data_IF_146689857805
#
_entry.id   IF_146689857805
#
_cell.length_a   1.000
_cell.length_b   1.000
_cell.length_c   1.000
_cell.angle_alpha   90.00
_cell.angle_beta   90.00
_cell.angle_gamma   90.00
#
_symmetry.space_group_name_H-M   'P 1'
#
loop_
_entity.id
_entity.type
_entity.pdbx_description
1 polymer ?
#
# COMPACT_ATOMS: atom_id res chain seq x y z
N UNK A 1 3.01 -19.25 -24.03
CA UNK A 1 3.57 -17.97 -24.96
C UNK A 1 4.66 -17.07 -24.13
N UNK A 2 6.14 -17.83 -24.87
CA UNK A 2 7.14 -17.32 -24.40
C UNK A 2 7.88 -15.77 -24.33
N UNK A 3 6.87 -14.89 -25.24
CA UNK A 3 7.10 -13.73 -25.01
C UNK A 3 5.98 -12.76 -25.42
N UNK A 4 5.90 -11.43 -25.10
CA UNK A 4 4.58 -10.13 -24.98
C UNK A 4 5.48 -9.26 -25.99
N UNK A 5 4.98 -8.73 -27.52
CA UNK A 5 5.13 -7.61 -27.57
C UNK A 5 4.96 -6.33 -26.94
N UNK A 6 5.52 -5.35 -26.58
CA UNK A 6 5.02 -4.17 -25.86
C UNK A 6 5.08 -3.18 -27.27
N UNK A 7 4.14 -1.92 -26.57
CA UNK A 7 3.57 -1.03 -27.58
C UNK A 7 5.25 0.30 -27.48
N UNK A 8 5.93 0.26 -26.44
CA UNK A 8 6.96 1.14 -25.59
C UNK A 8 7.75 0.21 -24.71
N UNK A 9 8.56 0.68 -23.98
CA UNK A 9 9.11 0.68 -22.74
C UNK A 9 8.58 1.62 -21.38
N UNK A 10 9.50 2.00 -20.54
CA UNK A 10 8.78 2.84 -19.71
C UNK A 10 8.33 4.08 -20.14
N UNK A 11 8.55 4.77 -21.48
CA UNK A 11 8.18 5.94 -22.05
C UNK A 11 8.36 5.43 -23.25
N UNK A 12 7.79 6.28 -24.20
CA UNK A 12 6.79 6.40 -25.82
C UNK A 12 8.33 5.88 -26.93
N UNK A 13 9.45 6.32 -26.60
CA UNK A 13 10.80 6.61 -26.95
C UNK A 13 11.24 5.65 -27.36
N UNK A 14 11.22 5.00 -25.56
CA UNK A 14 11.77 3.48 -25.81
C UNK A 14 11.43 2.13 -26.33
N UNK A 15 11.60 2.11 -27.65
CA UNK A 15 11.82 0.90 -28.75
C UNK A 15 12.62 0.52 -29.31
N UNK A 16 12.75 -1.01 -29.79
CA UNK A 16 11.19 -1.91 -29.18
C UNK A 16 11.29 -2.49 -28.03
N UNK A 17 10.20 -3.21 -27.49
CA UNK A 17 9.88 -3.19 -26.16
C UNK A 17 9.07 -4.46 -26.08
N UNK A 18 9.61 -5.55 -25.06
CA UNK A 18 8.98 -6.70 -24.89
C UNK A 18 9.04 -7.26 -23.99
N UNK A 19 8.42 -8.12 -23.14
CA UNK A 19 8.59 -9.00 -22.20
C UNK A 19 8.90 -10.77 -22.79
N UNK A 20 10.15 -11.68 -22.01
CA UNK A 20 10.06 -12.85 -22.35
C UNK A 20 10.93 -13.70 -20.68
N UNK A 21 10.66 -14.83 -21.15
CA UNK A 21 11.60 -15.71 -20.43
C UNK A 21 13.41 -15.87 -20.77
N UNK A 22 14.39 -15.39 -20.21
CA UNK A 22 15.41 -16.08 -20.70
C UNK A 22 15.90 -17.45 -20.83
N UNK A 23 15.49 -18.21 -20.42
CA UNK A 23 15.04 -19.19 -20.46
C UNK A 23 14.61 -20.15 -22.21
N UNK A 24 13.75 -19.36 -22.07
CA UNK A 24 13.09 -19.22 -23.61
C UNK A 24 11.81 -20.05 -23.24
N UNK A 25 11.21 -20.17 -21.85
CA UNK A 25 9.96 -20.91 -21.41
C UNK A 25 8.85 -19.83 -21.62
N UNK A 26 7.79 -20.55 -21.39
CA UNK A 26 6.54 -19.87 -21.41
C UNK A 26 6.18 -18.81 -20.22
N UNK A 27 6.37 -17.72 -20.54
CA UNK A 27 5.76 -16.53 -19.39
C UNK A 27 4.81 -17.66 -18.26
N UNK A 28 4.56 -16.88 -16.98
CA UNK A 28 3.96 -17.26 -15.96
C UNK A 28 2.81 -16.69 -15.61
N UNK A 29 2.37 -15.91 -17.31
CA UNK A 29 1.11 -14.80 -16.85
C UNK A 29 0.36 -14.84 -18.45
N UNK A 30 -0.54 -14.92 -18.25
CA UNK A 30 -1.98 -15.39 -19.20
C UNK A 30 -2.65 -13.67 -19.47
N UNK A 31 -3.01 -12.92 -20.57
CA UNK A 31 -3.34 -11.40 -20.72
C UNK A 31 -5.05 -12.09 -21.28
N UNK A 32 -5.97 -11.80 -20.35
CA UNK A 32 -7.11 -12.24 -20.50
C UNK A 32 -8.20 -11.23 -21.28
N UNK A 33 -7.51 -9.88 -21.02
CA UNK A 33 -7.99 -8.62 -21.69
C UNK A 33 -7.03 -7.73 -21.53
N UNK A 34 -7.37 -6.58 -22.38
CA UNK A 34 -6.35 -5.42 -22.62
C UNK A 34 -4.91 -6.11 -23.32
N UNK A 35 -4.38 -4.75 -23.21
CA UNK A 35 -2.56 -4.64 -23.65
C UNK A 35 -2.36 -3.80 -22.42
N UNK A 36 -1.32 -4.74 -21.84
CA UNK A 36 -0.47 -3.99 -20.57
C UNK A 36 0.46 -3.60 -21.11
N UNK A 37 1.19 -2.35 -20.74
CA UNK A 37 2.56 -1.81 -20.81
C UNK A 37 3.15 -2.37 -20.01
N UNK A 38 4.21 -1.96 -20.15
CA UNK A 38 5.76 -2.17 -19.75
C UNK A 38 5.55 -2.03 -17.65
N UNK A 39 5.41 -1.16 -17.65
CA UNK A 39 5.22 -0.34 -16.22
C UNK A 39 4.21 -1.20 -15.76
N UNK A 40 2.80 -1.70 -16.37
CA UNK A 40 1.49 -2.60 -15.87
C UNK A 40 2.39 -3.76 -15.44
N UNK A 41 3.06 -4.53 -16.18
CA UNK A 41 3.84 -5.65 -16.05
C UNK A 41 4.74 -5.60 -14.72
N UNK A 42 5.64 -4.72 -14.03
CA UNK A 42 6.67 -4.77 -13.63
C UNK A 42 5.48 -4.30 -12.51
N UNK A 43 4.46 -3.53 -12.40
CA UNK A 43 3.39 -3.37 -11.04
C UNK A 43 2.71 -4.79 -10.81
N UNK A 44 2.51 -5.24 -11.74
CA UNK A 44 2.05 -6.34 -11.71
C UNK A 44 2.74 -7.81 -10.98
N UNK A 45 3.87 -7.89 -11.87
CA UNK A 45 4.63 -9.61 -11.27
C UNK A 45 4.98 -9.12 -9.82
N UNK A 46 5.37 -8.06 -9.23
CA UNK A 46 5.74 -6.68 -8.03
C UNK A 46 4.77 -7.06 -6.73
N UNK A 47 3.44 -6.66 -7.38
CA UNK A 47 2.18 -6.58 -6.83
C UNK A 47 1.81 -8.41 -6.63
N UNK A 48 1.89 -9.00 -7.07
CA UNK A 48 1.62 -10.26 -7.33
C UNK A 48 2.53 -11.25 -5.98
N UNK A 49 3.81 -10.86 -6.01
CA UNK A 49 4.96 -11.68 -4.71
C UNK A 49 4.51 -10.98 -3.25
N UNK A 50 4.42 -9.73 -3.65
CA UNK A 50 3.65 -9.12 -2.02
C UNK A 50 2.52 -9.70 -1.61
N UNK A 51 1.46 -9.88 -2.05
CA UNK A 51 -0.12 -10.84 -1.80
C UNK A 51 -0.12 -12.16 -1.60
N UNK A 52 0.87 -12.99 -1.96
CA UNK A 52 1.09 -13.72 -2.24
C UNK A 52 2.17 -14.16 -1.07
N UNK A 53 3.09 -13.69 -0.65
CA UNK A 53 3.67 -13.80 0.49
C UNK A 53 2.86 -13.16 2.06
N UNK A 54 1.91 -12.30 1.51
CA UNK A 54 0.99 -12.00 2.83
C UNK A 54 -0.12 -12.88 3.39
N UNK A 55 -0.45 -13.69 2.18
CA UNK A 55 -1.03 -15.01 2.29
C UNK A 55 -0.71 -15.98 3.17
N UNK A 56 0.47 -16.34 2.98
CA UNK A 56 1.03 -17.34 3.41
C UNK A 56 1.56 -17.11 4.73
N UNK A 57 1.90 -15.54 4.89
CA UNK A 57 2.46 -15.48 6.09
C UNK A 57 1.15 -14.91 7.55
N UNK A 58 -0.01 -15.01 6.78
CA UNK A 58 -1.25 -13.96 7.48
C UNK A 58 -2.22 -15.29 7.21
N UNK A 59 -1.87 -16.39 6.58
CA UNK A 59 -3.49 -17.02 6.25
C UNK A 59 -4.26 -16.51 5.88
N UNK A 60 -4.58 -15.23 5.42
CA UNK A 60 -5.57 -14.21 5.02
C UNK A 60 -5.68 -14.07 3.57
N UNK A 61 -6.63 -13.56 2.86
CA UNK A 61 -6.73 -13.41 0.95
C UNK A 61 -6.19 -11.66 1.45
N UNK A 62 -5.42 -11.29 0.46
CA UNK A 62 -4.71 -10.31 0.70
C UNK A 62 -5.19 -9.48 -0.86
N UNK A 63 -4.71 -8.45 -0.37
CA UNK A 63 -4.47 -7.15 -1.86
C UNK A 63 -3.50 -6.12 -1.92
N UNK A 64 -3.02 -5.45 -3.11
CA UNK A 64 -2.21 -4.27 -2.84
C UNK A 64 -2.45 -3.50 -3.80
N UNK A 65 -2.87 -2.33 -3.82
CA UNK A 65 -2.59 -1.63 -4.76
C UNK A 65 -1.06 -0.61 -5.43
N UNK A 66 -0.59 -1.08 -6.52
CA UNK A 66 0.91 -0.63 -7.12
C UNK A 66 0.24 0.48 -8.18
N UNK A 67 1.90 1.14 -7.65
CA UNK A 67 1.74 2.41 -8.55
C UNK A 67 3.20 2.73 -8.69
N UNK A 68 4.02 3.18 -9.95
CA UNK A 68 5.46 3.46 -10.22
C UNK A 68 6.40 2.39 -9.19
N UNK A 69 5.91 1.06 -9.54
CA UNK A 69 6.85 0.00 -9.06
C UNK A 69 6.51 -0.13 -7.56
N UNK A 70 5.83 0.51 -6.51
CA UNK A 70 5.75 0.22 -5.43
C UNK A 70 4.59 0.21 -4.42
N UNK A 71 3.93 0.04 -3.61
CA UNK A 71 2.68 -0.40 -3.09
C UNK A 71 2.76 0.97 -2.81
N UNK A 72 0.65 1.73 -3.01
CA UNK A 72 0.65 2.57 -2.36
C UNK A 72 -0.30 2.18 -1.32
N UNK A 73 -0.48 0.74 -1.13
CA UNK A 73 -1.49 0.25 0.11
C UNK A 73 -0.97 -1.59 -0.08
N UNK A 74 -1.34 -1.99 1.01
CA UNK A 74 -1.27 -3.11 0.90
C UNK A 74 -1.83 -3.76 2.68
N UNK A 75 -2.68 -4.66 2.27
CA UNK A 75 -4.06 -5.34 3.12
C UNK A 75 -4.46 -6.73 3.07
N UNK A 76 -4.77 -7.29 4.26
CA UNK A 76 -5.42 -8.70 4.61
C UNK A 76 -7.00 -8.19 4.69
N UNK A 77 -7.89 -9.55 4.36
CA UNK A 77 -9.01 -9.70 4.31
C UNK A 77 -9.79 -9.76 5.44
N UNK A 78 -9.58 -8.38 6.62
CA UNK A 78 -10.12 -8.19 7.56
C UNK A 78 -11.36 -7.37 7.70
N UNK A 79 -13.22 -7.35 8.48
CA UNK A 79 -14.18 -6.93 7.70
C UNK A 79 -14.16 -5.49 8.13
N UNK A 80 -14.70 -4.88 7.13
CA UNK A 80 -14.41 -3.23 7.52
C UNK A 80 -15.81 -2.94 8.36
N UNK A 81 -15.02 -1.68 9.46
CA UNK A 81 -16.17 -1.06 9.78
C UNK A 81 -16.94 0.08 9.19
N UNK A 82 -17.99 0.42 9.42
CA UNK A 82 -19.25 0.68 8.77
C UNK A 82 -18.23 2.58 8.86
N UNK A 83 -17.51 3.25 9.48
CA UNK A 83 -16.26 4.30 9.37
C UNK A 83 -15.91 4.07 8.32
N UNK A 84 -14.68 2.99 8.17
CA UNK A 84 -13.57 2.21 7.20
C UNK A 84 -14.66 2.26 5.99
N UNK A 85 -16.34 1.28 5.65
CA UNK A 85 -16.85 1.76 4.66
C UNK A 85 -16.97 3.05 3.86
N UNK A 86 -17.28 3.71 4.67
CA UNK A 86 -17.33 5.44 4.27
C UNK A 86 -16.63 5.83 3.55
N UNK A 87 -15.52 5.75 4.34
CA UNK A 87 -14.00 6.56 3.99
C UNK A 87 -13.18 5.87 2.39
N UNK A 88 -13.89 4.63 2.23
CA UNK A 88 -13.63 3.70 1.50
C UNK A 88 -14.47 3.84 0.29
N UNK A 89 -15.73 4.48 0.18
CA UNK A 89 -16.94 4.60 -0.76
C UNK A 89 -17.42 3.06 -0.82
N UNK A 90 -17.15 2.37 -0.34
CA UNK A 90 -17.89 1.04 0.10
C UNK A 90 -18.94 0.70 0.60
N UNK A 91 -19.99 1.88 1.63
CA UNK A 91 -20.90 1.42 2.28
C UNK A 91 -22.11 1.30 1.75
N UNK A 92 -22.11 1.34 0.03
CA UNK A 92 -23.43 1.20 -0.42
C UNK A 92 -23.29 -0.32 -1.11
N UNK A 93 -22.06 -0.98 -0.74
CA UNK A 93 -22.21 -2.26 -1.72
C UNK A 93 -22.55 -3.52 -1.00
N UNK A 94 -22.90 -2.93 0.34
CA UNK A 94 -23.36 -4.54 1.32
C UNK A 94 -22.35 -5.06 2.01
N UNK A 95 -22.80 -6.29 2.29
CA UNK A 95 -21.40 -7.08 3.23
C UNK A 95 -20.45 -7.48 1.69
N UNK A 96 -18.85 -7.23 1.69
CA UNK A 96 -17.81 -7.27 0.98
C UNK A 96 -16.99 -8.71 0.99
N UNK A 97 -16.69 -9.74 0.40
CA UNK A 97 -15.79 -10.88 0.36
C UNK A 97 -14.66 -10.55 1.69
N UNK A 98 -14.30 -11.40 1.86
CA UNK A 98 -12.82 -10.61 2.87
C UNK A 98 -12.00 -10.51 1.52
N UNK A 99 -11.84 -10.99 0.21
CA UNK A 99 -11.03 -10.34 -0.72
C UNK A 99 -11.47 -9.05 -0.87
N UNK A 100 -12.50 -8.37 -1.46
CA UNK A 100 -13.13 -7.14 -1.67
C UNK A 100 -12.42 -6.12 -0.66
N UNK A 101 -12.58 -7.06 0.80
CA UNK A 101 -12.46 -6.07 1.99
C UNK A 101 -10.45 -5.75 2.04
N UNK A 102 -9.85 -6.81 1.78
CA UNK A 102 -8.45 -6.81 1.43
C UNK A 102 -7.77 -5.81 0.56
N UNK A 103 -8.77 -5.59 -0.70
CA UNK A 103 -8.56 -4.73 -1.81
C UNK A 103 -9.16 -2.98 -1.17
N UNK A 104 -10.07 -2.86 -1.11
CA UNK A 104 -10.90 -1.64 -0.44
C UNK A 104 -9.53 -1.43 0.90
N UNK A 105 -9.72 -1.87 2.04
CA UNK A 105 -8.44 -1.11 2.38
C UNK A 105 -6.99 -1.08 1.91
N UNK A 106 -6.44 -1.78 0.79
CA UNK A 106 -5.26 -1.51 0.60
C UNK A 106 -4.97 -0.40 -0.21
N UNK A 107 -6.18 0.12 -1.23
CA UNK A 107 -6.56 1.38 -1.89
C UNK A 107 -6.92 2.21 -1.35
N UNK A 108 -7.60 2.44 -0.18
CA UNK A 108 -8.26 2.96 0.55
C UNK A 108 -7.52 3.77 1.84
N UNK A 109 -5.81 3.13 1.81
CA UNK A 109 -5.19 3.74 2.37
C UNK A 109 -4.75 5.11 2.22
N UNK A 110 -4.58 4.97 0.76
CA UNK A 110 -3.96 6.26 0.47
C UNK A 110 -5.04 6.49 -0.71
N UNK A 111 -5.96 6.88 -0.73
CA UNK A 111 -6.74 7.11 -2.56
C UNK A 111 -6.34 7.95 -3.37
N UNK A 112 -5.29 9.23 -2.80
CA UNK A 112 -4.57 9.53 -3.87
C UNK A 112 -3.63 9.03 -4.99
N UNK A 113 -2.82 8.28 -4.03
CA UNK A 113 -1.68 7.39 -4.63
C UNK A 113 -2.19 6.13 -5.52
N UNK A 114 -3.72 5.76 -4.75
CA UNK A 114 -3.82 4.52 -5.57
C UNK A 114 -5.01 4.75 -7.10
N UNK A 115 -5.26 5.98 -7.37
CA UNK A 115 -6.03 6.37 -8.18
C UNK A 115 -4.52 6.15 -9.65
N UNK A 116 -5.75 5.07 -10.58
CA UNK A 116 -4.66 4.96 -11.89
C UNK A 116 -4.07 3.20 -11.38
N UNK A 117 -4.10 2.59 -10.03
CA UNK A 117 -3.36 1.45 -9.72
C UNK A 117 -3.23 0.74 -10.42
N UNK A 118 -2.43 -0.61 -10.37
CA UNK A 118 -1.91 -1.76 -10.86
C UNK A 118 -2.75 -2.86 -9.35
N UNK A 119 -3.39 -3.85 -9.53
CA UNK A 119 -4.19 -4.33 -8.52
C UNK A 119 -3.73 -5.70 -8.77
N UNK A 120 -3.48 -6.03 -7.26
CA UNK A 120 -2.85 -7.59 -7.63
C UNK A 120 -3.54 -8.31 -6.28
N UNK A 121 -4.19 -9.34 -5.91
CA UNK A 121 -5.08 -10.26 -5.27
C UNK A 121 -4.59 -11.78 -5.48
N UNK A 122 -4.46 -11.70 -3.76
CA UNK A 122 -3.69 -13.40 -3.87
C UNK A 122 -4.45 -14.72 -4.05
N UNK A 123 -5.43 -14.73 -4.43
CA UNK A 123 -6.85 -15.20 -4.53
C UNK A 123 -7.31 -14.93 -5.61
N UNK A 124 -8.41 -16.32 -6.39
CA UNK A 124 -9.45 -15.61 -7.42
C UNK A 124 -10.34 -14.79 -7.11
N UNK A 125 -10.53 -14.02 -8.06
CA UNK A 125 -10.98 -12.65 -7.99
C UNK A 125 -12.74 -13.17 -8.11
N UNK A 126 -13.13 -12.51 -7.21
CA UNK A 126 -14.73 -13.09 -6.80
C UNK A 126 -15.06 -11.27 -7.55
N UNK A 127 -16.76 -12.34 -7.77
CA UNK A 127 -17.95 -11.12 -8.16
C UNK A 127 -18.04 -9.62 -7.51
N UNK A 128 -17.80 -9.42 -6.23
CA UNK A 128 -17.67 -8.70 -4.83
C UNK A 128 -16.35 -7.70 -5.36
N UNK A 129 -15.44 -8.23 -5.25
CA UNK A 129 -13.92 -7.74 -5.65
C UNK A 129 -14.20 -6.70 -7.25
N UNK A 130 -14.32 -7.94 -8.16
CA UNK A 130 -14.69 -7.14 -9.26
C UNK A 130 -15.72 -6.00 -9.57
N UNK A 131 -16.47 -6.03 -8.86
CA UNK A 131 -17.81 -5.00 -8.48
C UNK A 131 -16.89 -3.54 -8.14
N UNK A 132 -16.16 -4.05 -6.72
CA UNK A 132 -15.39 -2.95 -6.31
C UNK A 132 -14.58 -2.11 -7.48
N UNK A 133 -13.44 -3.09 -7.56
CA UNK A 133 -12.58 -2.73 -9.21
C UNK A 133 -13.33 -1.83 -10.62
N UNK A 134 -14.12 -2.23 -10.63
CA UNK A 134 -15.41 -1.72 -11.98
C UNK A 134 -15.24 -0.18 -11.48
N UNK A 135 -15.53 0.04 -10.35
CA UNK A 135 -16.23 1.81 -9.66
C UNK A 135 -14.98 2.53 -9.76
N UNK A 136 -13.69 1.91 -9.62
CA UNK A 136 -12.43 2.67 -9.37
C UNK A 136 -11.50 3.21 -11.07
N UNK A 137 -11.21 4.46 -10.68
CA UNK A 137 -9.96 4.42 -11.67
C UNK A 137 -8.73 3.24 -11.59
N UNK A 138 -8.36 2.70 -12.13
CA UNK A 138 -7.42 1.62 -12.08
C UNK A 138 -7.02 1.02 -13.51
N UNK A 139 -5.58 0.96 -13.63
CA UNK A 139 -5.20 0.26 -14.95
C UNK A 139 -5.22 -0.92 -14.96
N UNK A 140 -5.45 -2.46 -14.45
CA UNK A 140 -5.45 -3.23 -14.45
C UNK A 140 -5.61 -4.66 -13.54
N UNK A 141 -5.57 -5.62 -13.41
CA UNK A 141 -5.35 -6.49 -12.09
C UNK A 141 -5.01 -7.74 -12.20
N UNK A 142 -3.64 -8.03 -11.77
CA UNK A 142 -3.49 -9.51 -11.67
C UNK A 142 -3.52 -10.25 -10.69
N UNK A 143 -3.96 -11.45 -10.87
CA UNK A 143 -5.00 -12.69 -9.90
C UNK A 143 -5.17 -14.12 -10.65
N UNK A 144 -4.69 -15.05 -9.78
CA UNK A 144 -4.19 -16.48 -10.14
C UNK A 144 -5.97 -17.15 -10.74
N UNK A 145 -6.71 -16.40 -10.90
CA UNK A 145 -8.10 -16.49 -11.44
C UNK A 145 -8.93 -15.84 -10.70
N UNK A 146 -9.77 -15.92 -11.83
CA UNK A 146 -11.33 -15.15 -11.74
C UNK A 146 -12.31 -15.67 -12.07
N UNK A 147 -13.41 -15.68 -11.01
CA UNK A 147 -14.91 -16.09 -11.75
C UNK A 147 -15.31 -15.94 -12.61
N UNK A 148 -16.47 -16.90 -13.19
CA UNK A 148 -16.70 -16.62 -14.35
C UNK A 148 -17.63 -14.98 -14.25
N UNK A 149 -17.82 -14.52 -13.54
CA UNK A 149 -18.88 -13.68 -13.41
C UNK A 149 -17.91 -12.13 -13.11
N UNK A 150 -16.94 -12.49 -12.57
CA UNK A 150 -15.88 -11.80 -12.08
C UNK A 150 -15.03 -11.21 -13.42
N UNK A 151 -15.09 -12.45 -14.40
CA UNK A 151 -14.35 -11.44 -15.69
C UNK A 151 -15.04 -10.69 -16.88
N UNK A 152 -16.51 -11.19 -16.70
CA UNK A 152 -17.31 -10.51 -17.27
C UNK A 152 -17.32 -9.25 -17.12
N UNK A 153 -17.33 -8.62 -15.75
CA UNK A 153 -17.55 -7.36 -15.28
C UNK A 153 -16.33 -6.50 -15.51
N UNK A 154 -15.14 -7.14 -15.41
CA UNK A 154 -13.64 -6.55 -15.43
C UNK A 154 -13.60 -6.05 -17.19
N UNK A 155 -14.23 -7.56 -17.92
CA UNK A 155 -13.99 -6.93 -19.16
C UNK A 155 -14.54 -5.59 -20.02
N UNK A 156 -16.03 -5.54 -19.47
CA UNK A 156 -16.68 -4.21 -19.31
C UNK A 156 -15.88 -2.69 -19.24
N UNK A 157 -14.85 -2.74 -18.47
CA UNK A 157 -14.21 -1.61 -17.60
C UNK A 157 -13.48 -0.75 -18.85
N UNK A 158 -13.41 0.31 -19.06
CA UNK A 158 -12.50 1.19 -19.79
C UNK A 158 -12.96 0.85 -21.20
N UNK A 159 -14.19 0.32 -21.54
CA UNK A 159 -14.80 0.34 -22.91
C UNK A 159 -14.08 -1.07 -23.85
N UNK A 160 -13.97 -2.33 -22.55
CA UNK A 160 -13.46 -3.01 -22.91
C UNK A 160 -11.76 -3.41 -23.06
N UNK A 161 -11.04 -2.14 -22.49
CA UNK A 161 -9.66 -1.93 -22.38
C UNK A 161 -9.11 -2.57 -21.41
N UNK A 162 -9.85 -2.67 -20.08
CA UNK A 162 -9.19 -3.30 -19.01
C UNK A 162 -8.03 -3.78 -19.12
N UNK A 163 -7.02 -3.92 -18.37
CA UNK A 163 -6.05 -5.07 -18.32
C UNK A 163 -6.02 -6.02 -17.16
N UNK A 164 -6.60 -6.87 -17.72
CA UNK A 164 -6.91 -8.29 -16.79
C UNK A 164 -5.59 -9.75 -16.80
N UNK A 165 -4.70 -9.92 -16.21
CA UNK A 165 -3.81 -10.50 -15.98
C UNK A 165 -4.04 -12.02 -15.54
N UNK A 166 -3.54 -13.39 -15.86
CA UNK A 166 -3.81 -14.38 -15.23
C UNK A 166 -2.17 -14.97 -14.88
N UNK A 167 -2.05 -14.84 -13.61
CA UNK A 167 -0.75 -15.71 -13.31
C UNK A 167 -1.11 -16.95 -12.77
N UNK A 168 0.25 -17.54 -13.10
CA UNK A 168 0.08 -19.39 -12.97
C UNK A 168 0.76 -19.21 -11.00
N UNK A 169 -0.24 -19.72 -10.19
CA UNK A 169 0.36 -19.71 -8.87
C UNK A 169 1.28 -20.39 -8.27
N UNK A 170 1.86 -21.53 -9.05
CA UNK A 170 2.66 -22.67 -8.94
C UNK A 170 4.33 -22.28 -9.69
N UNK A 171 3.71 -20.88 -10.05
CA UNK A 171 5.74 -20.35 -10.98
C UNK A 171 6.02 -20.12 -9.72
N UNK A 172 7.28 -20.32 -9.99
CA UNK A 172 8.67 -20.44 -8.87
C UNK A 172 9.92 -19.22 -10.07
N UNK A 173 10.03 -18.16 -9.64
CA UNK A 173 11.12 -17.86 -10.62
C UNK A 173 12.70 -18.36 -10.00
N UNK A 174 13.45 -18.18 -10.67
CA UNK A 174 14.77 -18.59 -10.71
C UNK A 174 15.43 -18.42 -9.53
N UNK A 175 16.87 -19.12 -8.89
CA UNK A 175 16.90 -18.74 -7.64
C UNK A 175 18.32 -17.46 -7.76
N UNK A 176 18.65 -17.04 -9.09
CA UNK A 176 19.27 -16.00 -9.47
C UNK A 176 18.49 -14.93 -10.41
N UNK A 177 18.88 -13.34 -10.00
CA UNK A 177 17.85 -12.41 -11.03
C UNK A 177 19.22 -11.74 -11.30
N UNK A 178 18.71 -11.11 -12.24
CA UNK A 178 19.23 -9.85 -13.34
C UNK A 178 19.09 -8.48 -13.35
N UNK A 179 19.74 -7.84 -13.73
CA UNK A 179 19.33 -6.37 -13.56
C UNK A 179 20.70 -5.49 -14.29
N UNK A 180 20.43 -5.08 -15.76
CA UNK A 180 21.23 -4.06 -16.34
C UNK A 180 21.46 -3.10 -16.12
N UNK A 181 22.33 -1.81 -15.71
CA UNK A 181 22.61 -0.74 -15.93
C UNK A 181 23.96 -0.47 -16.76
N UNK A 182 23.74 0.44 -17.49
CA UNK A 182 24.74 0.77 -18.92
C UNK A 182 26.17 -0.23 -19.12
N UNK A 183 24.92 -1.19 -19.58
CA UNK A 183 25.14 -2.39 -20.14
C UNK A 183 26.17 -3.35 -19.23
N UNK A 184 26.14 -3.41 -18.34
CA UNK A 184 27.08 -4.11 -17.05
C UNK A 184 25.65 -4.92 -16.33
N UNK A 185 25.73 -5.95 -16.35
CA UNK A 185 24.93 -6.95 -16.14
C UNK A 185 25.13 -7.47 -13.97
N UNK A 186 24.43 -6.77 -13.44
CA UNK A 186 24.02 -7.15 -12.13
C UNK A 186 23.53 -8.33 -12.15
N UNK A 187 24.12 -9.25 -11.19
CA UNK A 187 23.62 -10.66 -11.07
C UNK A 187 23.64 -10.69 -9.16
N UNK A 188 22.43 -11.43 -8.60
CA UNK A 188 22.24 -11.85 -7.31
C UNK A 188 21.44 -12.72 -6.59
N UNK A 189 21.95 -13.05 -5.52
CA UNK A 189 19.83 -14.06 -4.70
C UNK A 189 18.98 -13.54 -4.82
N UNK A 190 17.37 -13.58 -5.46
CA UNK A 190 16.88 -13.58 -5.19
C UNK A 190 16.15 -13.43 -3.91
N UNK A 191 15.51 -12.80 -3.15
CA UNK A 191 15.08 -11.93 -1.62
C UNK A 191 14.51 -13.33 -1.31
N UNK A 192 15.11 -14.76 -0.58
CA UNK A 192 13.46 -15.44 -0.19
C UNK A 192 13.89 -15.73 0.84
N UNK A 193 13.51 -14.22 1.98
CA UNK A 193 13.75 -14.61 3.17
C UNK A 193 12.37 -14.34 3.29
N UNK A 194 12.14 -15.41 4.39
CA UNK A 194 10.28 -15.98 5.28
C UNK A 194 10.46 -15.07 6.33
N UNK A 195 9.18 -13.90 6.15
CA UNK A 195 8.86 -13.10 6.97
C UNK A 195 7.81 -13.82 7.99
N UNK A 196 8.15 -14.64 8.76
CA UNK A 196 7.90 -15.11 9.90
C UNK A 196 7.46 -14.92 11.57
N UNK A 197 6.99 -15.37 12.82
CA UNK A 197 6.67 -14.60 13.65
C UNK A 197 7.86 -14.74 14.63
N UNK A 198 9.12 -15.35 14.48
CA UNK A 198 10.83 -15.62 14.70
C UNK A 198 11.50 -14.14 14.33
N UNK A 199 11.04 -13.83 13.23
CA UNK A 199 11.63 -12.65 12.82
C UNK A 199 11.62 -11.09 13.80
N UNK A 200 10.73 -11.43 14.79
CA UNK A 200 9.87 -10.46 15.76
C UNK A 200 10.78 -10.96 16.76
N UNK A 201 11.34 -12.00 17.55
CA UNK A 201 11.50 -12.70 18.93
C UNK A 201 12.13 -11.81 19.47
N UNK A 202 13.38 -11.01 18.90
CA UNK A 202 14.51 -10.12 19.42
C UNK A 202 13.85 -9.11 20.03
N UNK A 203 13.06 -9.01 20.99
CA UNK A 203 12.51 -7.59 21.46
C UNK A 203 13.46 -6.73 22.47
N UNK A 204 14.29 -5.53 21.93
CA UNK A 204 15.38 -4.92 22.34
C UNK A 204 14.68 -3.53 23.56
N UNK A 205 13.15 -3.35 23.70
CA UNK A 205 12.87 -2.36 24.61
C UNK A 205 12.44 -3.11 26.16
N UNK A 206 12.01 -1.91 26.65
CA UNK A 206 11.82 -2.51 28.23
C UNK A 206 10.28 -3.74 28.36
N UNK A 207 9.51 -2.84 27.56
CA UNK A 207 7.91 -3.52 27.27
C UNK A 207 8.44 -4.45 26.20
N UNK A 208 7.87 -5.68 26.46
CA UNK A 208 8.03 -6.69 25.44
C UNK A 208 7.08 -7.57 24.80
N UNK A 209 5.72 -6.84 25.31
CA UNK A 209 4.72 -7.81 24.86
C UNK A 209 4.03 -6.82 23.09
N UNK A 210 4.10 -8.44 22.45
CA UNK A 210 3.45 -7.96 21.17
C UNK A 210 1.85 -9.05 21.17
N UNK A 211 0.92 -8.36 20.92
CA UNK A 211 -0.27 -8.88 21.32
C UNK A 211 -0.47 -9.28 19.28
N UNK A 212 -1.11 -10.30 19.24
CA UNK A 212 -1.44 -11.50 17.60
C UNK A 212 -1.72 -10.17 16.84
N UNK A 213 -2.94 -9.59 16.74
CA UNK A 213 -2.86 -8.21 15.67
C UNK A 213 -1.58 -7.53 15.59
N UNK A 214 -1.03 -7.00 16.63
CA UNK A 214 0.41 -6.70 16.43
C UNK A 214 1.54 -7.21 15.44
N UNK A 215 1.84 -8.46 15.86
CA UNK A 215 2.07 -9.53 15.02
C UNK A 215 1.90 -9.54 13.99
N UNK A 216 0.22 -9.97 13.17
CA UNK A 216 0.29 -10.01 11.98
C UNK A 216 0.61 -8.68 11.35
N UNK A 217 -0.02 -7.29 11.66
CA UNK A 217 0.67 -5.75 11.07
C UNK A 217 2.27 -6.00 11.03
N UNK A 218 3.32 -6.20 12.03
CA UNK A 218 4.88 -6.67 11.68
C UNK A 218 4.89 -7.32 10.77
N UNK A 219 4.07 -7.80 10.15
CA UNK A 219 4.77 -9.19 9.41
C UNK A 219 3.98 -8.27 7.81
N UNK A 220 3.29 -7.57 7.88
CA UNK A 220 2.66 -6.82 6.74
C UNK A 220 3.41 -5.47 6.56
N UNK A 221 3.78 -4.81 7.56
CA UNK A 221 4.71 -4.11 7.42
C UNK A 221 6.19 -4.49 6.47
N UNK A 222 6.72 -5.74 6.76
CA UNK A 222 7.59 -6.04 6.70
C UNK A 222 7.73 -6.53 5.05
N UNK A 223 6.61 -7.20 5.04
CA UNK A 223 6.70 -7.94 3.70
C UNK A 223 6.20 -6.50 2.39
N UNK A 224 5.65 -5.57 2.87
CA UNK A 224 4.99 -4.67 2.31
C UNK A 224 6.54 -3.55 1.70
N UNK A 225 7.50 -3.59 2.88
CA UNK A 225 8.57 -3.03 2.75
C UNK A 225 9.57 -3.52 1.27
N UNK A 226 9.66 -5.51 1.80
CA UNK A 226 10.70 -6.23 0.46
C UNK A 226 10.34 -5.78 -0.47
N UNK A 227 8.96 -5.04 -1.19
CA UNK A 227 8.92 -4.74 -3.03
C UNK A 227 8.32 -3.03 -2.46
N UNK A 228 9.09 -2.46 -1.95
CA UNK A 228 8.91 -0.80 -1.56
C UNK A 228 10.79 -0.49 -2.04
N UNK A 229 10.47 0.34 -3.00
CA UNK A 229 11.32 1.04 -3.13
C UNK A 229 12.37 2.18 -2.01
N UNK A 230 13.56 2.06 -1.76
CA UNK A 230 14.20 2.53 -0.46
C UNK A 230 14.70 3.77 -1.10
N UNK A 231 14.74 4.43 0.29
CA UNK A 231 14.17 3.93 1.75
C UNK A 231 12.65 3.71 1.37
N UNK A 232 12.69 2.89 2.77
CA UNK A 232 10.72 3.03 2.83
C UNK A 232 10.31 2.48 4.06
N UNK A 233 9.66 2.80 4.37
CA UNK A 233 8.84 2.95 5.91
C UNK A 233 7.16 2.41 5.94
N UNK A 234 6.91 1.81 6.41
CA UNK A 234 5.49 1.43 6.62
C UNK A 234 4.78 1.41 7.90
N UNK A 235 3.54 2.40 8.14
CA UNK A 235 2.79 2.30 9.50
C UNK A 235 1.77 1.30 8.99
N UNK A 236 1.28 0.36 9.80
CA UNK A 236 0.12 -0.36 9.82
C UNK A 236 -0.73 -0.82 10.80
N UNK A 237 -1.97 -0.66 10.15
CA UNK A 237 -3.06 -0.68 11.62
C UNK A 237 -4.23 -1.58 11.04
N UNK A 238 -4.71 -2.41 12.16
CA UNK A 238 -5.50 -3.55 11.96
C UNK A 238 -5.52 -4.19 10.33
N UNK A 239 -4.38 -5.00 10.29
CA UNK A 239 -4.39 -5.71 8.75
C UNK A 239 -4.36 -5.14 7.16
N UNK A 240 -3.68 -3.57 7.87
CA UNK A 240 -3.72 -2.78 6.42
C UNK A 240 -2.37 -1.82 6.42
N UNK A 241 -1.84 -1.83 5.67
CA UNK A 241 -0.84 -0.33 5.43
C UNK A 241 -1.36 0.40 5.30
N UNK A 242 -1.05 1.83 6.30
CA UNK A 242 -2.07 2.65 6.50
C UNK A 242 -1.41 4.30 5.70
N UNK A 243 0.30 4.05 5.44
CA UNK A 243 1.00 4.92 5.20
C UNK A 243 1.90 4.51 4.46
N UNK A 244 3.14 4.40 3.32
CA UNK A 244 3.79 4.25 2.88
C UNK A 244 4.86 5.47 2.51
N UNK A 245 6.32 5.28 2.92
CA UNK A 245 7.11 6.12 2.25
C UNK A 245 7.98 5.22 1.55
N UNK A 246 8.15 5.72 0.16
CA UNK A 246 8.96 5.00 -1.06
C UNK A 246 10.25 5.84 -1.29
N UNK A 247 11.22 5.89 -2.04
CA UNK A 247 12.15 6.12 -2.54
C UNK A 247 12.85 7.38 -1.85
N UNK A 248 12.83 7.60 -0.43
CA UNK A 248 13.46 8.82 0.00
C UNK A 248 14.98 8.62 0.32
N UNK A 249 15.61 9.21 -0.01
CA UNK A 249 17.17 9.50 0.39
C UNK A 249 17.56 9.96 1.54
N UNK A 250 16.69 10.15 2.38
CA UNK A 250 16.71 10.25 3.71
C UNK A 250 15.88 9.45 4.65
N UNK A 251 16.21 8.92 6.04
CA UNK A 251 15.18 8.14 6.69
C UNK A 251 14.43 8.75 7.33
N UNK A 252 14.49 9.93 8.27
CA UNK A 252 13.88 10.62 8.58
C UNK A 252 12.73 11.40 7.84
N UNK A 253 12.99 11.97 6.52
CA UNK A 253 11.75 12.22 5.37
C UNK A 253 10.80 10.96 5.22
N UNK A 254 11.38 9.75 5.15
CA UNK A 254 10.66 8.44 4.48
C UNK A 254 9.91 8.49 5.69
N UNK A 255 10.09 8.72 7.24
CA UNK A 255 9.07 8.51 8.07
C UNK A 255 8.20 9.55 8.27
N UNK A 256 8.45 10.93 7.68
CA UNK A 256 7.50 11.74 8.01
C UNK A 256 6.54 11.69 7.09
N UNK A 257 6.76 11.68 5.62
CA UNK A 257 6.18 11.52 4.69
C UNK A 257 5.24 10.12 4.64
N UNK A 258 5.93 8.87 5.33
CA UNK A 258 4.80 7.69 5.87
C UNK A 258 3.87 7.88 6.65
N UNK A 259 4.23 9.03 7.61
CA UNK A 259 3.39 9.31 8.60
C UNK A 259 2.48 10.52 8.47
N UNK A 260 2.95 11.34 7.90
CA UNK A 260 1.92 12.20 6.87
C UNK A 260 0.60 11.69 6.30
N UNK A 261 0.99 9.83 5.87
CA UNK A 261 -0.14 9.81 5.06
C UNK A 261 -1.04 8.87 6.29
N UNK A 262 -0.34 8.23 6.64
CA UNK A 262 -0.79 7.68 7.86
C UNK A 262 -1.77 8.50 8.98
N UNK A 263 -1.62 10.01 8.91
CA UNK A 263 -1.98 10.79 9.66
C UNK A 263 -3.54 11.22 9.09
N UNK A 264 -3.44 11.70 7.70
CA UNK A 264 -4.29 11.75 6.98
C UNK A 264 -5.41 10.78 6.50
N UNK A 265 -4.86 9.09 6.57
CA UNK A 265 -5.83 8.20 6.74
C UNK A 265 -6.81 8.22 8.04
N UNK A 266 -6.43 8.04 9.18
CA UNK A 266 -7.37 8.86 10.32
C UNK A 266 -7.68 9.64 10.24
N UNK A 267 -7.26 11.15 9.76
CA UNK A 267 -8.05 12.22 9.66
C UNK A 267 -9.26 12.15 9.11
N UNK A 268 -9.51 11.11 8.03
CA UNK A 268 -10.35 11.12 7.04
C UNK A 268 -11.74 9.88 7.77
N UNK A 269 -11.31 9.77 8.86
CA UNK A 269 -12.50 9.13 9.33
C UNK A 269 -12.84 10.17 10.90
N UNK A 270 -12.70 11.70 10.88
CA UNK A 270 -12.98 12.13 11.91
C UNK A 270 -14.52 12.97 11.43
N UNK A 271 -15.49 13.53 11.92
CA UNK A 271 -16.91 13.83 12.37
C UNK A 271 -16.90 14.72 10.86
N UNK A 272 -15.93 15.68 11.29
CA UNK A 272 -15.84 16.97 10.02
C UNK A 272 -15.95 16.45 8.94
N UNK A 273 -14.56 15.98 8.43
CA UNK A 273 -14.79 14.98 7.32
C UNK A 273 -15.75 14.04 6.55
N UNK A 274 -16.01 13.38 7.67
CA UNK A 274 -17.41 12.28 7.08
C UNK A 274 -18.57 12.98 6.84
N UNK A 275 -18.60 14.30 7.66
CA UNK A 275 -19.95 15.46 7.23
C UNK A 275 -19.73 16.12 6.38
N UNK A 276 -18.82 16.25 5.73
CA UNK A 276 -18.69 17.73 4.86
C UNK A 276 -19.42 17.17 3.34
N UNK A 277 -20.12 18.47 3.67
CA UNK A 277 -21.39 18.70 2.18
C UNK A 277 -21.22 18.38 1.16
N UNK A 278 -21.09 17.59 0.23
CA UNK A 278 -20.05 17.71 -1.08
C UNK A 278 -21.85 17.34 -1.88
N UNK A 279 -21.59 18.21 -3.20
CA UNK A 279 -22.68 18.61 -4.23
C UNK A 279 -23.10 17.00 -4.35
N UNK A 280 -24.02 16.69 -4.80
CA UNK A 280 -24.38 15.23 -5.19
C UNK A 280 -23.93 15.25 -6.83
N UNK A 281 -23.73 15.63 -7.75
CA UNK A 281 -22.93 15.85 -8.74
C UNK A 281 -21.16 15.19 -8.98
N UNK A 282 -20.76 16.37 -7.29
CA UNK A 282 -19.87 15.60 -7.41
C UNK A 282 -19.07 14.10 -7.36
N UNK A 283 -17.89 13.93 -8.65
CA UNK A 283 -17.25 12.00 -8.18
C UNK A 283 -16.59 12.00 -7.45
N UNK A 284 -16.23 10.85 -7.02
CA UNK A 284 -15.11 9.92 -5.91
C UNK A 284 -14.07 10.59 -5.83
N UNK A 285 -13.77 10.46 -6.88
CA UNK A 285 -12.07 10.96 -7.44
C UNK A 285 -12.53 12.55 -6.86
N UNK A 286 -12.94 13.69 -7.24
CA UNK A 286 -12.87 14.61 -7.26
C UNK A 286 -13.44 14.91 -5.15
N UNK A 287 -14.14 14.57 -4.68
CA UNK A 287 -14.10 14.57 -3.36
C UNK A 287 -12.82 14.38 -2.34
N UNK A 288 -12.73 12.49 -3.18
CA UNK A 288 -11.11 12.60 -2.32
C UNK A 288 -10.45 13.61 -2.80
N UNK A 289 -10.06 14.36 -3.76
CA UNK A 289 -9.14 15.33 -4.20
C UNK A 289 -9.34 16.32 -3.12
N UNK A 290 -11.17 16.95 -3.07
CA UNK A 290 -11.04 18.05 -2.33
C UNK A 290 -11.00 17.48 -0.60
N UNK A 291 -11.10 16.58 0.56
CA UNK A 291 -10.96 15.68 1.15
C UNK A 291 -8.99 16.05 1.57
N UNK A 292 -8.96 15.48 0.77
CA UNK A 292 -6.92 15.77 1.13
C UNK A 292 -6.31 17.26 1.27
N UNK A 293 -7.54 18.43 0.28
CA UNK A 293 -6.81 19.53 0.28
C UNK A 293 -7.57 20.18 1.59
N UNK A 294 -8.41 19.33 2.15
CA UNK A 294 -9.44 20.37 3.54
C UNK A 294 -8.82 19.68 4.54
N UNK A 295 -8.42 18.42 4.65
CA UNK A 295 -7.44 18.10 5.85
C UNK A 295 -5.99 18.31 5.94
N UNK A 296 -5.25 19.12 4.28
CA UNK A 296 -4.16 19.55 4.36
C UNK A 296 -4.09 21.14 5.27
N UNK A 297 -2.52 21.65 5.15
CA UNK A 297 -2.09 22.70 5.35
C UNK A 297 -2.51 23.88 4.28
N UNK A 298 -3.05 23.51 3.13
CA UNK A 298 -3.38 24.16 1.87
C UNK A 298 -5.04 24.45 2.04
N UNK A 299 -5.78 24.39 2.88
CA UNK A 299 -7.20 24.23 2.87
C UNK A 299 -7.81 25.27 2.20
N UNK A 300 -7.37 26.59 2.30
CA UNK A 300 -7.62 27.99 1.79
C UNK A 300 -8.34 27.39 -0.01
N UNK A 301 -7.42 26.61 -0.48
CA UNK A 301 -7.68 26.42 -2.12
C UNK A 301 -8.67 25.62 -2.05
N UNK A 302 -9.85 25.10 -1.63
CA UNK A 302 -10.78 24.38 -1.28
C UNK A 302 -12.28 25.00 -0.78
N UNK A 303 -11.97 26.02 0.73
CA UNK A 303 -12.64 26.84 1.38
C UNK A 303 -12.61 28.14 0.66
N UNK A 304 -12.12 28.75 0.31
CA UNK A 304 -11.99 30.49 -0.23
C UNK A 304 -13.29 30.74 -1.26
N UNK A 305 -13.60 31.76 -1.54
CA UNK A 305 -14.31 32.46 -1.64
C UNK A 305 -14.68 32.20 -3.83
N UNK A 306 -15.84 31.72 -3.89
CA UNK A 306 -15.60 30.81 -5.61
C UNK A 306 -15.05 29.37 -5.88
N UNK A 307 -14.69 28.65 -5.21
CA UNK A 307 -14.08 27.85 -5.02
C UNK A 307 -15.47 26.89 -4.07
N UNK A 308 -15.12 27.25 -2.96
CA UNK A 308 -15.90 26.26 -2.08
C UNK A 308 -17.50 25.35 -2.80
N UNK A 309 -18.28 26.65 -3.63
CA UNK A 309 -19.29 26.35 -4.34
C UNK A 309 -18.97 25.78 -5.22
N UNK A 310 -17.93 25.05 -5.72
CA UNK A 310 -17.92 24.21 -6.71
C UNK A 310 -17.92 22.88 -6.18
N UNK A 311 -17.93 22.29 -4.82
CA UNK A 311 -17.36 21.21 -4.17
C UNK A 311 -18.67 21.08 -3.53
N UNK A 312 -19.45 21.82 -2.51
CA UNK A 312 -19.73 21.79 -1.38
C UNK A 312 -21.38 22.74 -1.41
N UNK A 313 -22.64 21.97 -0.74
CA UNK A 313 -23.88 22.59 -1.01
C UNK A 313 -23.93 24.04 -0.15
N UNK A 314 -22.90 23.71 1.35
CA UNK A 314 -23.13 24.97 1.75
C UNK A 314 -20.89 25.29 2.12
N UNK A 315 -20.33 26.25 3.05
CA UNK A 315 -19.56 26.59 2.96
C UNK A 315 -19.15 25.83 4.64
N UNK A 316 -18.37 24.54 4.30
CA UNK A 316 -17.59 23.83 5.81
C UNK A 316 -16.71 24.48 6.72
N UNK A 317 -17.13 24.42 8.08
CA UNK A 317 -15.76 24.81 8.89
C UNK A 317 -14.22 24.57 8.21
N UNK A 318 -13.63 25.52 8.68
CA UNK A 318 -11.87 25.28 8.63
C UNK A 318 -11.69 24.06 9.94
N UNK A 319 -11.57 22.88 9.37
CA UNK A 319 -10.83 21.91 10.43
C UNK A 319 -9.20 22.48 10.61
N UNK A 320 -9.18 22.87 12.03
CA UNK A 320 -8.35 23.44 12.83
C UNK A 320 -7.31 22.54 13.17
N UNK A 321 -6.24 23.48 13.01
CA UNK A 321 -4.39 22.41 13.93
C UNK A 321 -4.94 22.05 14.81
N UNK A 322 -5.46 22.60 15.77
CA UNK A 322 -6.07 21.78 16.88
C UNK A 322 -7.01 21.06 17.32
N UNK A 323 -7.95 20.85 16.66
CA UNK A 323 -8.86 19.78 16.13
C UNK A 323 -8.33 18.61 15.89
N UNK A 324 -7.59 18.66 14.59
CA UNK A 324 -6.66 18.10 13.69
C UNK A 324 -5.64 17.03 14.85
N UNK A 325 -4.58 17.78 15.58
CA UNK A 325 -4.41 17.07 16.71
C UNK A 325 -4.70 16.50 18.08
N UNK A 326 -6.14 16.69 18.37
CA UNK A 326 -6.70 16.24 19.33
C UNK A 326 -7.24 14.89 18.66
N UNK A 327 -7.91 15.24 17.30
CA UNK A 327 -8.35 13.74 16.60
C UNK A 327 -7.22 12.88 16.63
N UNK A 328 -6.16 12.87 16.59
CA UNK A 328 -4.80 12.09 16.05
C UNK A 328 -4.25 11.34 17.67
N UNK A 329 -4.80 11.98 18.17
CA UNK A 329 -4.03 11.73 19.69
C UNK A 329 -5.21 10.64 20.24
N UNK A 330 -6.37 10.17 19.47
CA UNK A 330 -7.02 8.96 19.44
C UNK A 330 -6.31 7.74 18.62
N UNK A 331 -5.69 8.28 17.70
CA UNK A 331 -4.78 6.70 16.73
C UNK A 331 -3.60 6.33 17.82
N UNK A 332 -3.83 4.95 18.04
CA UNK A 332 -3.14 4.48 19.01
C UNK A 332 -2.83 2.86 18.61
N UNK A 333 -1.83 2.27 18.87
CA UNK A 333 -1.42 0.90 18.75
C UNK A 333 -1.30 0.56 17.13
N UNK A 334 -0.58 1.63 16.84
CA UNK A 334 -0.27 1.44 15.26
C UNK A 334 1.40 0.90 15.54
N UNK A 335 1.39 0.00 13.97
CA UNK A 335 2.99 -0.48 14.07
C UNK A 335 3.66 0.21 12.68
N UNK A 336 4.87 0.06 12.99
CA UNK A 336 6.16 0.98 12.10
C UNK A 336 7.02 -0.19 11.84
N UNK A 337 7.48 -0.42 10.31
CA UNK A 337 8.22 -0.95 9.98
C UNK A 337 9.43 -0.26 9.12
N UNK A 338 10.97 -0.89 8.90
CA UNK A 338 11.72 0.23 8.43
C UNK A 338 12.43 -0.28 7.66
N UNK A 339 13.02 -0.52 6.09
CA UNK A 339 13.78 -1.57 5.24
C UNK A 339 14.89 -1.64 6.23
N UNK A 340 15.50 -0.47 6.97
CA UNK A 340 16.78 -0.58 7.60
C UNK A 340 16.75 0.11 8.85
N UNK A 341 17.84 0.37 9.97
CA UNK A 341 18.19 0.87 10.69
C UNK A 341 17.69 2.41 10.66
N UNK A 342 17.05 2.35 12.05
CA UNK A 342 16.74 4.17 12.33
C UNK A 342 17.96 4.98 12.74
N UNK A 343 18.89 5.72 12.24
CA UNK A 343 20.16 6.29 12.42
C UNK A 343 20.18 7.37 13.60
N UNK A 344 18.78 7.91 13.77
CA UNK A 344 18.14 8.97 15.05
C UNK A 344 16.88 8.91 16.07
N UNK A 345 16.88 9.53 17.48
CA UNK A 345 15.70 9.09 17.71
C UNK A 345 14.21 9.76 17.26
N UNK A 346 14.82 10.68 16.47
CA UNK A 346 13.66 11.68 16.12
C UNK A 346 13.05 10.81 14.79
N UNK A 347 12.87 9.90 14.57
CA UNK A 347 12.55 8.91 13.96
C UNK A 347 11.43 8.40 14.62
N UNK A 348 11.71 7.79 16.03
CA UNK A 348 10.38 7.46 16.88
C UNK A 348 9.78 8.46 17.76
N UNK A 349 10.38 9.67 17.73
CA UNK A 349 9.85 10.82 17.74
C UNK A 349 8.43 11.48 17.15
N UNK A 350 8.43 11.38 15.54
CA UNK A 350 7.75 11.25 14.41
C UNK A 350 6.78 10.45 14.53
N UNK A 351 6.89 9.03 15.06
CA UNK A 351 6.55 7.88 14.80
C UNK A 351 5.46 7.72 15.97
N UNK A 352 5.58 7.81 16.73
CA UNK A 352 4.89 8.16 18.17
C UNK A 352 3.57 9.32 17.82
N UNK A 353 3.89 10.61 17.29
CA UNK A 353 2.99 11.56 16.99
C UNK A 353 1.81 10.80 15.80
N UNK A 354 2.24 9.74 15.44
CA UNK A 354 1.28 9.07 14.83
C UNK A 354 0.76 8.03 15.39
N UNK A 355 0.46 8.08 16.37
CA UNK A 355 0.13 6.46 17.48
C UNK A 355 0.85 5.29 17.15
N UNK A 356 2.26 5.15 16.93
CA UNK A 356 3.03 4.06 16.87
C UNK A 356 3.70 3.44 18.37
N UNK A 357 2.83 2.06 18.52
CA UNK A 357 3.05 1.68 19.71
C UNK A 357 4.30 0.32 19.33
N UNK A 358 4.09 -0.22 18.09
CA UNK A 358 4.99 -1.48 17.89
C UNK A 358 5.88 -1.19 16.87
N UNK A 359 6.96 -1.60 16.82
CA UNK A 359 8.42 -1.10 15.61
C UNK A 359 8.83 -2.46 15.16
N UNK A 360 8.87 -2.75 14.12
CA UNK A 360 10.38 -3.54 13.68
C UNK A 360 11.49 -2.89 12.81
N UNK A 361 12.26 -2.81 12.88
CA UNK A 361 13.59 -2.65 12.50
C UNK A 361 15.01 -3.57 12.24
N UNK A 362 15.73 -3.32 11.33
CA UNK A 362 16.88 -3.98 11.94
C UNK A 362 18.04 -4.33 12.67
N UNK A 363 17.94 -2.96 13.42
CA UNK A 363 19.02 -2.65 14.09
C UNK A 363 20.25 -2.66 13.69
N UNK A 364 21.49 -2.43 14.34
CA UNK A 364 22.43 -1.96 13.99
C UNK A 364 23.16 -0.54 13.30
N UNK A 365 22.79 0.43 13.97
CA UNK A 365 23.07 1.55 14.44
C UNK A 365 23.66 1.92 15.41
N UNK A 366 25.13 2.35 15.91
CA UNK A 366 26.07 3.29 16.10
C UNK A 366 25.30 3.62 17.67
N UNK A 367 23.84 4.50 17.05
CA UNK A 367 22.46 5.07 17.85
C UNK A 367 21.53 4.17 18.27
N UNK A 368 21.77 2.82 18.68
CA UNK A 368 20.34 2.48 18.64
C UNK A 368 19.98 1.93 20.17
N UNK A 369 21.08 2.48 20.84
CA UNK A 369 20.92 2.74 22.23
C UNK A 369 20.20 4.15 22.59
N UNK A 370 19.84 5.00 22.11
CA UNK A 370 19.26 6.11 22.11
C UNK A 370 17.95 6.00 21.52
N UNK A 371 17.82 5.39 20.26
CA UNK A 371 16.50 4.48 19.56
C UNK A 371 15.68 3.49 20.49
N UNK A 372 16.28 2.58 21.25
CA UNK A 372 15.66 2.38 22.23
C UNK A 372 15.23 3.06 23.61
N UNK A 373 16.04 3.90 23.70
CA UNK A 373 15.60 4.83 25.30
C UNK A 373 14.20 5.22 24.59
N UNK A 374 14.28 6.10 23.70
CA UNK A 374 13.47 7.08 23.26
C UNK A 374 12.12 6.09 23.04
N UNK A 375 11.81 4.54 22.20
CA UNK A 375 10.93 3.73 22.50
C UNK A 375 10.54 3.41 23.83
N UNK A 376 11.53 3.39 24.84
CA UNK A 376 11.12 3.22 26.39
C UNK A 376 10.26 4.07 26.87
N UNK A 377 10.93 5.58 26.81
CA UNK A 377 10.70 6.78 26.85
C UNK A 377 8.66 7.24 26.74
N UNK A 378 8.01 6.18 25.53
CA UNK A 378 6.84 6.48 25.34
C UNK A 378 6.41 5.21 25.51
N UNK A 379 6.49 4.22 25.93
CA UNK A 379 6.23 2.74 26.46
C UNK A 379 5.92 1.62 25.04
N UNK A 380 6.65 2.01 24.04
CA UNK A 380 6.69 1.47 23.01
C UNK A 380 7.58 -0.20 22.76
N UNK A 381 6.91 -0.87 21.86
CA UNK A 381 7.91 -2.23 21.94
C UNK A 381 8.05 -2.18 20.64
N UNK A 382 10.02 -2.60 20.34
CA UNK A 382 10.77 -2.69 19.58
C UNK A 382 11.45 -4.04 19.07
N UNK A 383 11.17 -4.62 17.74
CA UNK A 383 11.71 -5.65 17.61
C UNK A 383 13.13 -5.39 16.69
N UNK A 384 14.19 -6.06 16.92
CA UNK A 384 15.37 -5.81 16.13
C UNK A 384 15.40 -7.00 15.25
N UNK A 385 15.06 -7.12 13.50
CA UNK A 385 14.67 -8.41 12.71
C UNK A 385 16.43 -8.90 12.27
N UNK A 386 17.11 -8.00 12.37
CA UNK A 386 18.62 -7.98 12.30
C UNK A 386 18.62 -8.26 10.39
N UNK A 387 17.88 -7.66 9.27
CA UNK A 387 18.33 -8.35 8.24
C UNK A 387 17.00 -6.49 7.66
N UNK A 388 18.18 -6.18 6.52
CA UNK A 388 18.11 -5.21 5.54
C UNK A 388 16.83 -5.88 4.59
N UNK A 389 16.23 -4.83 4.09
CA UNK A 389 14.75 -5.32 3.30
C UNK A 389 15.19 -4.27 1.96
N UNK A 390 16.48 -3.84 1.76
CA UNK A 390 16.33 -2.87 0.85
C UNK A 390 15.92 -3.09 -0.79
N UNK A 391 15.23 -2.68 -1.22
CA UNK A 391 14.70 -2.95 -2.77
C UNK A 391 15.09 -1.33 -3.82
N UNK A 392 15.79 -2.24 -4.74
CA UNK A 392 16.29 -1.31 -6.33
C UNK A 392 15.69 -1.61 -7.41
#
# INVERSE_FOLDING_TARGET
MNEIQLKYGCNPNQKPSRIFMEDGGDLPVTVLNGKPGYINFLDAFNGWQLVRELKQATGLPAATSFKHVSPAGAAVGLPLSETLAKIYWVDDLGELSPLACAYARARGADRMSSFGDFIALSDECDEDTARLIKREVSDGVIAPGYSKKALEILKEKKKGAYNVIQIDPSYVPAELERKQVFGVTFEQGRNELDINGELFSNVVTKNKEIPDQALIDMKIAMITLKYTQSNSVCYVKDGQAIGIGAGQQSRIHCTRLAGQKADNWYLRQAPQVLNLPFAEELGRADRDNAIDVYIGEEYEDVLKEGEWQKRFTEKPPVFTREEKKAWLEGNQGVTLGSDAFFPFSDNIERAHKSGVKYIAQPGGSVRDDLVIECCDKYDMVMAFTGIRLFHH
#
